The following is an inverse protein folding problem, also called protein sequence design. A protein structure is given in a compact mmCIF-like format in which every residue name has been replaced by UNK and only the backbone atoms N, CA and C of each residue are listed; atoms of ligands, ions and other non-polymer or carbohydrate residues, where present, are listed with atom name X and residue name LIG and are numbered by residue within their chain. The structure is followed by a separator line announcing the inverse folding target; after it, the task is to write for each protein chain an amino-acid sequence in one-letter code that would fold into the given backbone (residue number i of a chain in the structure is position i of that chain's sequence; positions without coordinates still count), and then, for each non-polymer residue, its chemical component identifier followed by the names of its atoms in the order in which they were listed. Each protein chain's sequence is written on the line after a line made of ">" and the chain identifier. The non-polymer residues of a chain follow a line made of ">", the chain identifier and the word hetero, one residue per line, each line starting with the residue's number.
data_IF_350394450990
#
_entry.id   IF_350394450990
#
_cell.length_a   1.000
_cell.length_b   1.000
_cell.length_c   1.000
_cell.angle_alpha   90.00
_cell.angle_beta   90.00
_cell.angle_gamma   90.00
#
_symmetry.space_group_name_H-M   'P 1'
#
loop_
_entity.id
_entity.type
_entity.pdbx_description
1 polymer ?
#
# COMPACT_ATOMS: atom_id res chain seq x y z
N UNK A 1 17.94 -9.80 20.62
CA UNK A 1 17.40 -8.90 19.55
C UNK A 1 16.31 -8.64 20.08
N UNK A 2 15.76 -7.42 20.01
CA UNK A 2 14.95 -6.26 20.59
C UNK A 2 13.76 -5.53 18.79
N UNK A 3 13.02 -5.88 18.89
CA UNK A 3 12.51 -5.67 17.50
C UNK A 3 11.57 -4.34 18.32
N UNK A 4 11.42 -3.00 17.75
CA UNK A 4 10.92 -1.85 17.92
C UNK A 4 10.13 -0.86 16.77
N UNK A 5 9.08 -0.76 16.51
CA UNK A 5 8.49 0.21 15.38
C UNK A 5 9.52 1.70 15.57
N UNK A 6 10.13 2.15 14.41
CA UNK A 6 10.72 3.55 14.65
C UNK A 6 10.52 3.92 13.19
N UNK A 7 10.56 5.39 13.30
CA UNK A 7 10.69 6.49 11.97
C UNK A 7 11.62 6.52 10.80
N UNK A 8 10.84 5.86 9.68
CA UNK A 8 11.52 5.25 8.39
C UNK A 8 12.53 6.23 8.40
N UNK A 9 12.41 7.47 8.59
CA UNK A 9 13.31 8.43 8.21
C UNK A 9 14.42 9.19 8.80
N UNK A 10 14.32 8.28 10.36
CA UNK A 10 15.44 7.68 10.94
C UNK A 10 16.32 7.09 10.98
N UNK A 11 15.87 5.82 10.11
CA UNK A 11 16.51 4.70 9.65
C UNK A 11 18.37 5.00 9.43
N UNK A 12 18.88 6.11 8.95
CA UNK A 12 20.00 6.38 8.75
C UNK A 12 21.00 6.58 9.66
N UNK A 13 20.38 7.38 10.46
CA UNK A 13 21.03 8.02 11.85
C UNK A 13 21.34 6.85 12.66
N UNK A 14 20.08 6.54 13.34
CA UNK A 14 19.93 5.21 14.24
C UNK A 14 21.04 3.82 14.01
N UNK A 15 20.54 3.56 12.29
CA UNK A 15 21.99 2.44 11.67
C UNK A 15 23.48 3.23 12.07
N UNK A 16 23.67 4.56 11.67
CA UNK A 16 25.17 4.90 11.68
C UNK A 16 25.75 5.06 13.10
N UNK A 17 24.28 5.54 13.87
CA UNK A 17 24.75 5.45 15.84
C UNK A 17 25.23 4.24 16.13
N UNK A 18 25.02 3.25 15.68
CA UNK A 18 25.14 1.61 16.05
C UNK A 18 23.15 1.84 17.17
N UNK A 19 22.41 2.19 17.15
CA UNK A 19 21.36 2.16 17.82
C UNK A 19 20.22 1.03 17.36
N UNK A 20 20.49 1.25 16.21
CA UNK A 20 19.43 0.10 15.16
C UNK A 20 20.66 -0.88 14.70
N UNK A 21 20.42 -2.11 14.87
CA UNK A 21 21.82 -3.34 13.92
C UNK A 21 21.27 -3.60 12.65
N UNK A 22 19.90 -3.40 12.58
CA UNK A 22 18.95 -3.57 10.77
C UNK A 22 18.09 -3.07 10.73
N UNK A 23 17.40 -2.80 9.90
CA UNK A 23 16.42 -2.44 9.17
C UNK A 23 15.36 -3.33 8.24
N UNK A 24 14.24 -3.70 8.47
CA UNK A 24 13.41 -4.31 7.44
C UNK A 24 12.33 -2.94 7.32
N UNK A 25 12.41 -2.77 5.48
CA UNK A 25 11.44 -1.68 5.15
C UNK A 25 11.44 -1.94 3.83
N UNK A 26 10.44 -0.91 3.16
CA UNK A 26 10.01 -0.92 1.22
C UNK A 26 11.26 -0.10 0.65
N UNK A 27 11.65 0.07 -0.14
CA UNK A 27 12.30 0.48 -1.10
C UNK A 27 11.91 1.67 -1.41
N UNK A 28 12.17 2.71 -1.71
CA UNK A 28 13.60 2.94 -1.84
C UNK A 28 14.46 3.83 -0.53
N UNK A 29 15.41 2.94 0.01
CA UNK A 29 16.55 3.00 0.91
C UNK A 29 17.83 3.54 0.26
N UNK A 30 18.36 4.31 0.13
CA UNK A 30 19.78 4.81 0.09
C UNK A 30 20.47 5.29 1.28
N UNK A 31 21.04 3.87 2.01
CA UNK A 31 22.07 4.28 2.57
C UNK A 31 23.40 3.97 2.37
N UNK A 32 24.37 4.83 2.53
CA UNK A 32 25.70 5.07 2.20
C UNK A 32 26.53 3.93 3.32
N UNK A 33 27.35 2.69 3.11
CA UNK A 33 27.96 2.18 3.62
C UNK A 33 27.00 0.93 4.58
N UNK A 34 25.98 0.78 4.12
CA UNK A 34 25.01 -0.23 4.39
C UNK A 34 24.83 -1.56 3.22
N UNK A 35 24.78 -3.17 3.84
CA UNK A 35 24.33 -3.86 3.21
C UNK A 35 23.37 -4.01 2.93
N UNK A 36 22.20 -4.12 1.67
CA UNK A 36 21.15 -4.48 1.35
C UNK A 36 20.62 -5.74 1.01
N UNK A 37 19.89 -6.47 1.25
CA UNK A 37 19.64 -7.41 1.22
C UNK A 37 17.95 -7.92 0.50
N UNK A 38 17.59 -8.08 -0.66
CA UNK A 38 16.52 -8.66 -0.94
C UNK A 38 15.57 -9.43 0.12
N UNK A 39 14.65 -9.14 0.50
CA UNK A 39 13.61 -10.17 1.41
C UNK A 39 12.66 -10.87 1.03
N UNK A 40 11.79 -9.69 -0.10
CA UNK A 40 10.66 -10.29 -0.50
C UNK A 40 10.06 -8.75 -1.53
N UNK A 41 9.21 -9.86 -2.89
CA UNK A 41 8.40 -8.80 -3.04
C UNK A 41 6.56 -8.77 -3.00
N UNK A 42 6.23 -7.67 -2.69
CA UNK A 42 4.93 -7.72 -2.71
C UNK A 42 3.87 -7.28 -3.49
N UNK A 43 2.99 -7.32 -3.91
CA UNK A 43 2.13 -6.84 -5.25
C UNK A 43 1.13 -5.84 -4.46
N UNK A 44 0.63 -4.83 -4.83
CA UNK A 44 -0.74 -4.11 -4.33
C UNK A 44 -1.95 -5.26 -5.02
N UNK A 45 -3.10 -5.12 -4.65
CA UNK A 45 -4.29 -5.62 -5.20
C UNK A 45 -5.86 -4.69 -4.80
N UNK A 46 -5.87 -4.66 -4.98
CA UNK A 46 -7.77 -4.17 -5.09
C UNK A 46 -8.45 -5.23 -4.03
N UNK A 47 -8.80 -4.68 -3.00
CA UNK A 47 -9.34 -5.04 -2.03
C UNK A 47 -11.19 -4.56 -2.52
N UNK A 48 -12.04 -5.14 -2.16
CA UNK A 48 -13.96 -4.89 -2.17
C UNK A 48 -14.79 -5.79 -2.05
N UNK A 49 -15.57 -5.42 -1.25
CA UNK A 49 -16.52 -5.60 -0.49
C UNK A 49 -17.15 -7.35 -1.46
N UNK A 50 -17.02 -8.97 -0.64
CA UNK A 50 -18.22 -9.64 -1.56
C UNK A 50 -19.20 -9.57 -2.51
N UNK A 51 -19.80 -8.78 -2.50
CA UNK A 51 -21.18 -8.50 -3.10
C UNK A 51 -20.60 -6.91 -4.00
N UNK A 52 -19.61 -6.88 -4.29
CA UNK A 52 -18.68 -6.13 -5.10
C UNK A 52 -18.43 -6.91 -6.95
N UNK A 53 -19.28 -5.57 -7.97
CA UNK A 53 -18.94 -6.10 -8.82
C UNK A 53 -17.49 -6.69 -9.86
N UNK A 54 -16.46 -6.50 -9.30
CA UNK A 54 -15.35 -6.96 -9.26
C UNK A 54 -14.97 -8.26 -8.27
N UNK A 55 -16.01 -8.51 -7.59
CA UNK A 55 -15.30 -9.88 -6.84
C UNK A 55 -15.46 -10.99 -7.40
N UNK A 56 -15.45 -10.95 -8.75
CA UNK A 56 -15.53 -11.84 -9.78
C UNK A 56 -13.99 -12.10 -10.10
N UNK A 57 -14.47 -13.61 -10.71
CA UNK A 57 -12.68 -13.85 -11.67
C UNK A 57 -12.73 -13.59 -12.87
N UNK A 58 -13.34 -12.24 -13.01
CA UNK A 58 -13.00 -11.43 -14.48
C UNK A 58 -12.52 -10.47 -14.13
N UNK A 59 -11.23 -10.07 -15.32
CA UNK A 59 -10.16 -9.04 -14.99
C UNK A 59 -11.80 -7.69 -15.15
N UNK A 60 -10.95 -6.44 -14.08
CA UNK A 60 -11.59 -5.41 -14.40
C UNK A 60 -10.83 -4.50 -15.67
N UNK A 61 -12.00 -3.98 -16.10
CA UNK A 61 -11.36 -3.37 -17.22
C UNK A 61 -10.49 -1.51 -17.22
N UNK A 62 -10.65 -1.04 -17.85
CA UNK A 62 -9.88 -0.06 -17.58
C UNK A 62 -10.87 1.27 -17.05
N UNK A 63 -11.87 1.43 -18.11
CA UNK A 63 -13.16 1.72 -18.35
C UNK A 63 -13.88 1.50 -16.37
N UNK A 64 -13.96 0.58 -16.45
CA UNK A 64 -14.35 0.24 -14.73
C UNK A 64 -13.70 0.72 -13.77
N UNK A 65 -12.05 0.58 -13.52
CA UNK A 65 -11.33 1.44 -12.46
C UNK A 65 -11.47 2.83 -12.94
N UNK A 66 -11.59 3.43 -13.88
CA UNK A 66 -11.73 5.34 -14.16
C UNK A 66 -13.38 5.74 -13.23
N UNK A 67 -14.31 4.35 -13.55
CA UNK A 67 -15.80 5.04 -12.79
C UNK A 67 -15.63 4.60 -11.03
N UNK A 68 -14.82 4.17 -10.97
CA UNK A 68 -14.60 3.22 -9.42
C UNK A 68 -14.66 4.50 -8.40
N UNK A 69 -14.39 4.25 -7.25
CA UNK A 69 -14.21 4.95 -5.71
C UNK A 69 -13.71 4.33 -5.17
N UNK A 70 -12.24 5.10 -5.30
CA UNK A 70 -11.28 4.29 -4.13
C UNK A 70 -11.12 4.93 -3.19
N UNK A 71 -10.70 3.86 -2.15
CA UNK A 71 -10.33 4.52 -1.01
C UNK A 71 -8.66 3.67 -0.78
N UNK A 72 -7.89 5.00 -0.36
CA UNK A 72 -6.63 4.74 -0.03
C UNK A 72 -5.81 5.31 0.96
N UNK A 73 -4.64 4.69 1.23
CA UNK A 73 -3.84 5.69 2.55
C UNK A 73 -3.41 7.04 1.92
N UNK A 74 -3.38 8.13 2.87
CA UNK A 74 -2.94 9.17 2.96
C UNK A 74 -1.86 9.57 1.66
N UNK A 75 -1.92 10.54 1.24
CA UNK A 75 -0.76 11.11 0.30
C UNK A 75 0.36 11.62 0.65
N UNK A 76 0.78 11.15 1.67
CA UNK A 76 2.04 11.76 2.58
C UNK A 76 2.80 9.63 2.30
N UNK A 77 1.85 8.70 2.18
CA UNK A 77 2.82 7.50 2.10
C UNK A 77 3.30 6.91 1.22
N UNK A 78 4.44 6.31 1.19
CA UNK A 78 4.99 5.45 -0.45
C UNK A 78 4.11 4.77 -0.70
N UNK A 79 2.81 4.24 -0.22
CA UNK A 79 1.74 3.06 -0.97
C UNK A 79 1.11 4.03 -1.78
N UNK A 80 0.41 5.85 -1.50
CA UNK A 80 0.16 6.31 -2.44
C UNK A 80 0.71 6.73 -3.66
N UNK A 81 1.93 7.14 -3.21
CA UNK A 81 3.14 7.53 -4.34
C UNK A 81 3.19 6.27 -5.13
N UNK A 82 2.92 5.00 -5.23
CA UNK A 82 3.22 4.16 -6.05
C UNK A 82 1.92 3.86 -6.65
N UNK A 83 0.63 3.88 -6.09
CA UNK A 83 -0.64 3.73 -7.17
C UNK A 83 -0.87 4.91 -7.81
N UNK A 84 -0.67 6.18 -7.34
CA UNK A 84 -0.97 7.38 -8.42
C UNK A 84 0.54 7.12 -9.48
N UNK A 85 1.47 6.66 -9.59
CA UNK A 85 2.59 6.43 -10.26
C UNK A 85 2.41 5.56 -11.13
N UNK A 86 1.55 4.77 -10.56
CA UNK A 86 1.00 3.54 -11.85
C UNK A 86 -0.30 4.06 -12.62
N UNK A 87 -1.42 4.66 -11.62
CA UNK A 87 -2.18 4.83 -12.73
C UNK A 87 -1.88 6.13 -13.92
N UNK A 88 -0.76 7.12 -13.18
CA UNK A 88 -0.73 8.12 -14.10
C UNK A 88 0.11 7.72 -15.58
N UNK A 89 0.94 6.68 -15.17
CA UNK A 89 1.55 5.92 -16.17
C UNK A 89 0.72 4.98 -17.61
N UNK A 90 -0.23 4.48 -16.18
CA UNK A 90 -1.46 3.92 -17.30
C UNK A 90 -2.17 4.46 -18.33
N UNK A 91 -2.44 5.95 -17.43
CA UNK A 91 -3.22 7.02 -17.97
C UNK A 91 -4.56 6.76 -17.78
N UNK A 92 -4.66 6.45 -16.87
CA UNK A 92 -6.09 6.03 -15.99
C UNK A 92 -6.32 7.08 -14.96
N UNK A 93 -7.64 8.07 -14.92
CA UNK A 93 -8.09 8.59 -13.60
C UNK A 93 -8.61 8.12 -12.61
N UNK A 94 -8.07 8.03 -11.31
CA UNK A 94 -8.88 7.35 -10.23
C UNK A 94 -9.44 8.25 -9.25
N UNK A 95 -10.20 9.58 -9.64
CA UNK A 95 -10.93 10.43 -8.82
C UNK A 95 -12.65 9.49 -9.16
N UNK A 96 -13.47 9.78 -8.02
CA UNK A 96 -12.98 10.21 -6.63
C UNK A 96 -12.31 9.39 -5.81
N UNK A 97 -11.58 9.94 -4.91
CA UNK A 97 -10.64 9.35 -3.95
C UNK A 97 -11.34 10.07 -2.82
N UNK A 98 -11.35 8.67 -1.81
CA UNK A 98 -11.06 8.67 -0.56
C UNK A 98 -9.86 8.50 0.15
N UNK A 99 -8.91 9.88 1.12
CA UNK A 99 -8.00 9.28 1.50
C UNK A 99 -8.18 8.93 3.20
N UNK A 100 -7.58 8.50 3.73
CA UNK A 100 -7.66 7.39 5.05
C UNK A 100 -5.90 7.61 5.74
N UNK A 101 -5.99 8.14 7.05
CA UNK A 101 -4.31 8.21 7.62
C UNK A 101 -4.14 6.85 7.52
N UNK A 102 -5.46 5.67 8.23
CA UNK A 102 -4.19 4.24 8.53
C UNK A 102 -4.80 3.09 7.48
N UNK A 103 -4.34 2.67 7.42
CA UNK A 103 -4.20 1.25 6.83
C UNK A 103 -5.69 0.64 7.10
N UNK A 104 -5.31 0.18 8.19
CA UNK A 104 -7.17 -0.47 8.67
C UNK A 104 -8.18 0.05 8.35
N UNK A 105 -7.91 1.46 8.28
CA UNK A 105 -9.49 2.32 8.16
C UNK A 105 -9.77 2.14 6.88
N UNK A 106 -8.84 1.48 5.42
CA UNK A 106 -9.13 1.05 4.18
C UNK A 106 -10.28 -0.33 4.62
N UNK A 107 -9.90 -1.00 5.14
CA UNK A 107 -10.48 -2.29 5.18
C UNK A 107 -11.98 -2.15 5.71
N UNK A 108 -11.91 -0.85 6.83
CA UNK A 108 -13.08 -0.96 7.89
C UNK A 108 -14.35 -0.25 6.31
N UNK A 109 -13.59 0.32 5.45
CA UNK A 109 -14.45 1.71 4.36
C UNK A 109 -14.99 0.20 3.40
N UNK A 110 -14.07 -0.85 3.12
CA UNK A 110 -14.34 -1.61 1.74
C UNK A 110 -15.05 -2.60 2.98
N UNK A 111 -14.94 -3.20 3.59
CA UNK A 111 -16.30 -3.96 4.56
C UNK A 111 -17.41 -3.34 4.34
N UNK A 112 -18.24 -1.88 4.63
CA UNK A 112 -18.78 -1.04 4.49
C UNK A 112 -19.51 -0.54 3.43
N UNK A 113 -18.57 -1.57 2.46
CA UNK A 113 -19.53 -1.46 0.55
C UNK A 113 -19.26 0.31 0.57
N UNK A 114 -18.60 1.14 0.82
CA UNK A 114 -17.84 2.38 0.73
C UNK A 114 -17.02 2.78 -0.70
N UNK A 115 -16.79 1.79 -1.31
CA UNK A 115 -15.66 1.72 -2.30
C UNK A 115 -14.52 0.66 -2.79
N UNK A 116 -13.71 0.71 -3.07
CA UNK A 116 -12.33 -0.12 -4.09
C UNK A 116 -11.13 0.00 -3.19
N UNK A 117 -10.81 -0.34 -1.95
CA UNK A 117 -9.63 -0.42 -1.53
C UNK A 117 -8.61 -0.51 -2.54
N UNK A 118 -6.76 0.35 -2.38
CA UNK A 118 -5.89 -0.67 -2.67
C UNK A 118 -5.07 -0.65 -1.60
N UNK A 119 -4.60 -1.60 -1.67
CA UNK A 119 -3.22 -2.40 -0.47
C UNK A 119 -2.51 -3.31 -1.13
N UNK A 120 -1.20 -3.59 -0.13
CA UNK A 120 -0.60 -4.83 -0.02
C UNK A 120 -1.06 -5.38 0.01
N UNK A 121 -0.89 -7.06 -0.52
CA UNK A 121 -1.39 -8.28 -0.04
C UNK A 121 -1.68 -8.85 0.86
N UNK A 122 0.21 -8.98 1.41
CA UNK A 122 0.46 -9.42 2.43
C UNK A 122 -0.09 -8.59 3.50
N UNK A 123 -1.10 -7.30 3.56
CA UNK A 123 -2.25 -7.06 4.69
C UNK A 123 -3.62 -6.94 4.45
N UNK A 124 -3.85 -7.67 3.17
CA UNK A 124 -5.04 -8.24 2.91
C UNK A 124 -5.75 -9.33 3.67
N UNK A 125 -6.79 -9.11 4.57
CA UNK A 125 -7.84 -10.49 5.32
C UNK A 125 -8.22 -11.64 4.71
N UNK A 126 -7.78 -12.84 5.23
CA UNK A 126 -7.59 -13.73 4.69
C UNK A 126 -9.36 -13.98 4.37
N UNK A 127 -10.14 -13.39 4.61
CA UNK A 127 -11.44 -14.09 4.58
C UNK A 127 -12.48 -12.27 3.01
N UNK A 128 -11.41 -12.22 2.55
CA UNK A 128 -12.17 -11.12 1.35
C UNK A 128 -11.78 -11.16 0.04
N UNK A 129 -11.20 -12.90 0.32
CA UNK A 129 -10.59 -13.40 -1.60
C UNK A 129 -11.97 -14.47 -2.07
#
# INVERSE_FOLDING_TARGET
>A
MKIEPFDPRCANELLSDGRLDMVIGTEPFSITGMQFEFLAEDDLQFLVHPLHPWAGKRPVTREQISSGRFIIPEASGDTFKLIEAHFKKERIEILPLIEVAAEDAVKHFVELDMGVGIMPRWLSPRRLN
#
